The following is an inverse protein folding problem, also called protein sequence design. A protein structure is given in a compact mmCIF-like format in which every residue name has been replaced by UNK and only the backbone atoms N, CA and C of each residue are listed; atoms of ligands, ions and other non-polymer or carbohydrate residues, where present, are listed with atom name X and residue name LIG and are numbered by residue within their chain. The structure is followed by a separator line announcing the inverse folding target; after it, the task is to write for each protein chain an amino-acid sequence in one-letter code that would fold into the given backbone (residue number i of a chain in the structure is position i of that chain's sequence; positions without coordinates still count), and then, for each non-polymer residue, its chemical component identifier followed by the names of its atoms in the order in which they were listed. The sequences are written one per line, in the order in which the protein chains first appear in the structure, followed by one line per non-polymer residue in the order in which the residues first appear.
data_IF_840259442438
#
_entry.id   IF_840259442438
#
_cell.length_a   1.000
_cell.length_b   1.000
_cell.length_c   1.000
_cell.angle_alpha   90.00
_cell.angle_beta   90.00
_cell.angle_gamma   90.00
#
_symmetry.space_group_name_H-M   'P 1'
#
loop_
_entity.id
_entity.type
_entity.pdbx_description
1 polymer ?
#
# COMPACT_ATOMS: atom_id res chain seq x y z
N UNK A 1 2.46 -2.64 22.58
CA UNK A 1 2.46 -1.68 21.52
C UNK A 1 3.05 -2.11 20.11
N UNK A 2 1.85 -2.23 19.23
CA UNK A 2 2.69 -2.81 17.75
C UNK A 2 3.14 -1.36 17.37
N UNK A 3 4.19 -1.87 16.41
CA UNK A 3 5.94 -0.99 15.61
C UNK A 3 4.86 -1.08 14.14
N UNK A 4 4.68 0.21 13.28
CA UNK A 4 4.47 0.17 12.42
C UNK A 4 5.92 0.59 11.44
N UNK A 5 5.85 -0.11 10.19
CA UNK A 5 6.96 0.44 9.46
C UNK A 5 6.07 1.07 8.19
N UNK A 6 5.73 2.34 8.16
CA UNK A 6 5.79 3.36 6.86
C UNK A 6 6.80 3.13 5.71
N UNK A 7 6.72 2.87 4.87
CA UNK A 7 7.51 2.65 3.34
C UNK A 7 6.72 3.85 2.15
N UNK A 8 7.63 4.46 2.37
CA UNK A 8 7.59 5.45 1.08
C UNK A 8 8.63 5.66 -0.01
N UNK A 9 8.29 4.86 -1.07
CA UNK A 9 9.23 4.33 -2.13
C UNK A 9 9.09 5.88 -3.12
N UNK A 10 10.12 6.82 -3.92
CA UNK A 10 10.47 7.89 -4.33
C UNK A 10 11.58 7.99 -5.47
N UNK A 11 11.16 8.36 -6.36
CA UNK A 11 12.28 8.65 -7.45
C UNK A 11 11.21 9.72 -8.22
N UNK A 12 12.04 11.03 -8.52
CA UNK A 12 12.20 12.29 -8.73
C UNK A 12 10.43 13.01 -8.52
N UNK A 13 10.53 12.78 -7.26
CA UNK A 13 9.13 13.27 -6.77
C UNK A 13 9.26 14.04 -5.96
N UNK A 14 10.05 15.78 -6.30
CA UNK A 14 10.06 16.94 -5.92
C UNK A 14 8.24 17.59 -5.72
N UNK A 15 7.51 17.32 -6.66
CA UNK A 15 6.56 17.75 -6.55
C UNK A 15 4.65 17.35 -5.51
N UNK A 16 4.92 15.72 -5.37
CA UNK A 16 3.78 14.84 -4.58
C UNK A 16 4.62 14.49 -3.15
N UNK A 17 5.94 14.62 -2.79
CA UNK A 17 6.49 13.71 -1.42
C UNK A 17 6.34 15.11 -0.62
N UNK A 18 6.02 16.01 -0.75
CA UNK A 18 5.82 16.75 0.69
C UNK A 18 4.79 16.34 1.46
N UNK A 19 4.03 16.51 0.75
CA UNK A 19 2.32 15.77 1.54
C UNK A 19 2.43 14.67 2.18
N UNK A 20 3.42 13.69 1.67
CA UNK A 20 2.88 12.23 2.28
C UNK A 20 4.08 12.29 3.59
N UNK A 21 5.59 13.13 3.06
CA UNK A 21 6.57 13.13 4.48
C UNK A 21 5.33 14.01 5.89
N UNK A 22 4.77 14.90 5.15
CA UNK A 22 3.86 15.95 6.24
C UNK A 22 3.06 15.17 6.89
N UNK A 23 1.93 14.29 6.07
CA UNK A 23 1.38 12.96 6.63
C UNK A 23 1.49 12.35 7.37
N UNK A 24 2.87 11.65 8.03
CA UNK A 24 3.47 10.58 8.62
C UNK A 24 3.84 11.40 9.57
N UNK A 25 4.34 13.06 9.46
CA UNK A 25 5.23 13.75 10.46
C UNK A 25 3.56 13.75 11.60
N UNK A 26 2.32 13.71 11.11
CA UNK A 26 1.54 14.16 11.94
C UNK A 26 0.68 13.27 12.84
N UNK A 27 1.33 12.23 12.38
CA UNK A 27 0.76 11.09 13.32
C UNK A 27 0.65 11.29 14.79
N UNK A 28 -0.50 10.76 15.48
CA UNK A 28 0.04 10.99 16.66
C UNK A 28 0.66 9.42 17.32
N UNK A 29 0.13 8.80 16.86
CA UNK A 29 0.97 7.41 16.87
C UNK A 29 2.51 7.57 17.00
N UNK A 30 3.80 6.81 17.95
CA UNK A 30 4.38 7.46 18.56
C UNK A 30 5.29 6.19 18.04
N UNK A 31 5.00 4.95 17.96
CA UNK A 31 5.72 3.57 17.70
C UNK A 31 5.75 3.53 16.09
N UNK A 32 6.66 4.20 15.43
CA UNK A 32 7.04 4.20 13.99
C UNK A 32 8.28 4.35 13.39
N UNK A 33 8.37 3.09 12.62
CA UNK A 33 9.65 3.46 11.59
C UNK A 33 8.87 4.30 10.29
N UNK A 34 9.69 5.30 9.51
CA UNK A 34 9.55 5.69 8.49
C UNK A 34 10.77 4.82 7.34
N UNK A 35 10.63 4.59 7.05
CA UNK A 35 11.36 4.11 5.82
C UNK A 35 10.93 4.46 4.43
N UNK A 36 12.38 5.99 4.37
CA UNK A 36 12.05 6.36 2.69
C UNK A 36 13.24 5.58 1.85
N UNK A 37 12.44 5.22 0.51
CA UNK A 37 13.38 4.09 -0.56
C UNK A 37 13.38 5.42 -2.13
N UNK A 38 14.51 5.91 -1.39
CA UNK A 38 14.76 6.61 -3.25
C UNK A 38 15.43 6.34 -4.27
N UNK A 39 15.05 5.92 -5.54
CA UNK A 39 15.77 5.35 -6.16
C UNK A 39 16.90 6.54 -7.42
N UNK A 40 17.07 7.08 -6.66
CA UNK A 40 18.54 7.81 -7.03
C UNK A 40 18.01 8.83 -7.48
N UNK A 41 16.76 9.61 -7.07
CA UNK A 41 16.71 11.00 -7.54
C UNK A 41 17.77 12.00 -7.93
N UNK A 42 17.30 12.61 -8.95
CA UNK A 42 18.24 14.18 -9.34
C UNK A 42 17.80 15.38 -9.35
N UNK A 43 16.10 14.76 -8.69
CA UNK A 43 15.50 16.52 -9.05
C UNK A 43 15.16 17.01 -7.21
N UNK A 44 14.89 18.06 -6.76
CA UNK A 44 14.83 18.15 -5.16
C UNK A 44 14.00 17.33 -3.88
N UNK A 45 14.03 15.82 -4.51
CA UNK A 45 13.12 14.90 -3.36
C UNK A 45 14.17 14.83 -2.27
N UNK A 46 15.94 14.43 -2.57
CA UNK A 46 16.29 14.21 -1.36
C UNK A 46 16.49 15.25 -0.27
N UNK A 47 16.38 17.08 -0.78
CA UNK A 47 16.26 18.21 -0.02
C UNK A 47 15.11 17.88 0.39
N UNK A 48 14.58 17.28 0.55
CA UNK A 48 12.47 17.52 1.20
C UNK A 48 13.03 16.44 1.78
N UNK A 49 13.30 15.41 2.08
CA UNK A 49 13.64 14.03 2.68
C UNK A 49 14.68 14.75 3.88
N UNK A 50 15.89 15.21 3.73
CA UNK A 50 16.99 16.28 4.40
C UNK A 50 16.12 16.98 5.20
N UNK A 51 15.29 17.74 4.63
CA UNK A 51 14.22 18.99 5.95
C UNK A 51 13.14 18.03 6.17
N UNK A 52 12.84 17.04 6.34
CA UNK A 52 11.37 16.36 6.68
C UNK A 52 12.67 15.60 7.87
N UNK A 53 13.68 15.12 8.36
CA UNK A 53 14.68 14.44 9.10
C UNK A 53 14.79 15.56 10.00
N UNK A 54 15.28 16.35 9.44
CA UNK A 54 15.87 17.38 10.53
C UNK A 54 14.23 18.41 11.41
N UNK A 55 13.12 18.22 10.64
CA UNK A 55 11.68 18.52 11.64
C UNK A 55 11.62 17.61 12.27
N UNK A 56 11.82 16.44 12.08
CA UNK A 56 11.25 15.16 13.31
C UNK A 56 12.14 15.40 14.04
N UNK A 57 13.37 15.25 14.05
CA UNK A 57 14.29 15.60 14.90
C UNK A 57 14.19 16.40 16.60
N UNK A 58 13.74 17.52 15.74
CA UNK A 58 13.33 18.60 16.66
C UNK A 58 11.97 19.28 17.61
N UNK A 59 11.02 18.34 16.40
CA UNK A 59 10.12 18.13 17.10
C UNK A 59 9.39 17.00 17.91
N UNK A 60 8.28 17.45 18.62
CA UNK A 60 7.87 16.94 20.07
C UNK A 60 7.38 15.43 19.74
N UNK A 61 6.81 15.23 18.70
CA UNK A 61 6.88 13.62 18.44
C UNK A 61 7.87 12.93 17.60
N UNK A 62 9.32 12.79 17.63
CA UNK A 62 10.35 11.94 16.61
C UNK A 62 9.70 10.22 16.26
N UNK A 63 9.81 10.20 14.71
CA UNK A 63 9.71 8.85 14.71
C UNK A 63 10.87 8.43 14.28
N UNK A 64 11.27 7.04 13.88
CA UNK A 64 12.52 6.31 13.42
C UNK A 64 12.41 6.68 11.80
N UNK A 65 13.03 7.57 11.23
CA UNK A 65 13.51 7.65 10.48
C UNK A 65 14.70 6.90 9.42
N UNK A 66 14.32 6.29 8.25
CA UNK A 66 15.39 5.44 7.35
C UNK A 66 15.30 5.91 6.49
N UNK A 67 16.47 6.30 5.72
CA UNK A 67 16.54 6.98 4.36
C UNK A 67 17.81 6.17 3.55
N UNK A 68 17.26 5.35 2.70
CA UNK A 68 18.32 5.11 1.70
C UNK A 68 18.12 5.31 0.04
N UNK A 69 19.03 5.76 -0.45
CA UNK A 69 19.33 6.37 -1.96
C UNK A 69 19.77 5.30 -2.61
N UNK A 70 19.47 5.02 -3.54
CA UNK A 70 19.81 4.05 -4.46
C UNK A 70 19.31 3.39 -5.69
N UNK A 71 19.71 2.89 -6.45
CA UNK A 71 19.69 2.50 -7.64
C UNK A 71 18.51 1.53 -7.89
N UNK A 72 17.60 1.46 -8.41
CA UNK A 72 16.69 0.16 -8.16
C UNK A 72 16.08 0.10 -9.87
N UNK A 73 15.53 -1.11 -10.25
CA UNK A 73 14.58 -1.32 -11.33
C UNK A 73 13.33 -1.70 -11.29
N UNK A 74 13.13 -0.19 -10.71
CA UNK A 74 11.35 -0.08 -10.39
C UNK A 74 10.88 0.20 -9.17
N UNK A 75 9.75 0.78 -9.03
CA UNK A 75 8.60 0.54 -7.79
C UNK A 75 8.83 -0.60 -7.15
N UNK A 76 8.91 -1.66 -7.34
CA UNK A 76 8.39 -3.08 -6.92
C UNK A 76 9.62 -3.46 -6.08
N UNK A 77 11.23 -3.22 -6.96
CA UNK A 77 11.84 -3.24 -6.42
C UNK A 77 12.25 -2.72 -5.41
N UNK A 78 12.32 -1.59 -5.77
CA UNK A 78 11.99 -0.72 -3.95
C UNK A 78 11.42 -1.37 -2.82
N UNK A 79 10.29 -1.99 -3.54
CA UNK A 79 9.11 -2.11 -2.30
C UNK A 79 9.97 -2.54 -1.95
N UNK A 80 10.43 -4.34 -2.67
CA UNK A 80 11.15 -5.48 -1.99
C UNK A 80 12.11 -4.96 -1.00
N UNK A 81 13.40 -4.16 -1.20
CA UNK A 81 14.15 -3.63 -0.19
C UNK A 81 13.78 -3.10 0.76
N UNK A 82 12.42 -2.68 0.89
CA UNK A 82 12.10 -1.91 2.15
C UNK A 82 11.71 -2.71 3.06
N UNK A 83 11.28 -3.66 2.07
CA UNK A 83 10.85 -5.10 3.14
C UNK A 83 11.87 -5.71 3.58
N UNK A 84 12.75 -5.99 3.51
CA UNK A 84 14.00 -6.32 3.99
C UNK A 84 14.36 -5.29 4.87
N UNK A 85 14.33 -4.41 5.34
CA UNK A 85 14.83 -3.58 6.12
C UNK A 85 13.44 -2.97 7.38
N UNK A 86 12.36 -3.24 6.53
CA UNK A 86 11.38 -3.04 7.56
C UNK A 86 11.48 -3.31 9.25
N UNK A 87 11.52 -3.20 10.47
CA UNK A 87 11.22 -3.47 11.51
C UNK A 87 10.18 -3.71 12.43
N UNK A 88 9.34 -3.07 11.78
CA UNK A 88 7.97 -3.08 12.71
C UNK A 88 6.98 -4.39 12.91
N UNK A 89 5.91 -4.54 13.20
CA UNK A 89 5.42 -5.74 13.46
C UNK A 89 4.22 -5.77 12.01
N UNK A 90 3.63 -4.58 11.19
CA UNK A 90 3.23 -4.41 10.34
C UNK A 90 3.81 -3.00 9.62
N UNK A 91 4.24 -3.38 8.13
CA UNK A 91 4.78 -2.60 6.75
C UNK A 91 3.21 -1.86 6.03
N UNK A 92 2.85 -1.00 6.08
CA UNK A 92 2.49 -0.15 4.43
C UNK A 92 3.28 0.85 3.49
N UNK A 93 2.72 0.50 2.42
CA UNK A 93 3.47 1.61 1.60
C UNK A 93 2.86 2.42 1.63
N UNK A 94 3.04 4.00 1.59
CA UNK A 94 2.57 5.00 1.57
C UNK A 94 3.34 5.59 0.52
N UNK A 95 2.86 5.42 -0.70
CA UNK A 95 3.99 6.25 -1.85
C UNK A 95 4.13 7.83 -2.10
N UNK A 96 4.93 8.39 -2.75
CA UNK A 96 4.75 9.81 -2.95
C UNK A 96 3.72 10.28 -3.83
N UNK A 97 2.71 10.93 -2.97
CA UNK A 97 1.49 12.00 -3.07
C UNK A 97 0.57 10.92 -2.60
N UNK A 98 0.55 9.79 -1.75
CA UNK A 98 -0.42 9.54 -1.01
C UNK A 98 -0.09 10.26 0.14
N UNK A 99 -1.55 10.04 0.93
CA UNK A 99 -1.76 10.49 2.31
C UNK A 99 -2.39 9.49 3.48
N UNK A 100 -1.71 9.66 4.90
CA UNK A 100 -3.17 9.66 6.00
C UNK A 100 -4.18 10.32 5.54
N UNK A 101 -5.80 9.88 6.26
CA UNK A 101 -6.39 10.72 5.90
C UNK A 101 -6.18 11.39 7.28
N UNK A 102 -6.28 10.98 8.63
CA UNK A 102 -6.33 12.16 9.96
C UNK A 102 -5.00 11.64 10.86
N UNK A 103 -4.84 12.56 11.82
CA UNK A 103 -3.28 12.54 12.40
C UNK A 103 -3.27 11.10 13.28
N UNK A 104 -4.28 10.51 13.43
CA UNK A 104 -4.40 9.49 14.85
C UNK A 104 -5.09 7.95 13.71
N UNK A 105 -4.53 8.25 12.45
CA UNK A 105 -5.16 7.17 11.75
C UNK A 105 -4.46 5.53 11.99
N UNK A 106 -2.91 5.95 12.63
CA UNK A 106 -2.20 4.81 12.68
C UNK A 106 -2.83 4.38 14.27
N UNK A 107 -2.86 5.30 14.95
CA UNK A 107 -3.26 4.94 16.76
C UNK A 107 -5.03 4.57 16.63
N UNK A 108 -5.69 4.58 15.98
CA UNK A 108 -7.12 3.65 15.50
C UNK A 108 -6.85 2.63 14.75
N UNK A 109 -5.74 1.93 13.87
CA UNK A 109 -5.33 1.23 13.42
C UNK A 109 -4.77 -0.30 14.32
N UNK A 110 -3.90 0.90 15.76
CA UNK A 110 -3.55 0.00 16.59
C UNK A 110 -4.59 -0.39 17.26
N UNK A 111 -5.44 0.18 17.73
CA UNK A 111 -6.91 0.15 18.23
C UNK A 111 -7.50 -1.17 17.47
N UNK A 112 -7.95 -0.89 16.50
CA UNK A 112 -8.29 -2.49 15.45
C UNK A 112 -7.70 -3.33 15.90
N UNK A 113 -6.00 -3.44 16.01
CA UNK A 113 -5.59 -4.82 16.41
C UNK A 113 -5.97 -5.94 16.87
N UNK A 114 -6.89 -5.84 18.71
CA UNK A 114 -7.56 -6.15 19.26
C UNK A 114 -6.48 -6.86 20.15
N UNK A 115 -7.09 -7.72 21.31
CA UNK A 115 -6.69 -8.11 22.37
C UNK A 115 -6.75 -9.64 22.18
N UNK A 116 -5.88 -10.06 21.74
CA UNK A 116 -5.41 -11.17 21.38
C UNK A 116 -3.86 -11.64 21.31
N UNK A 117 -3.93 -13.17 21.69
CA UNK A 117 -1.63 -13.59 21.39
C UNK A 117 -2.23 -13.37 20.32
N UNK A 118 -2.62 -13.52 19.28
CA UNK A 118 -2.55 -13.83 17.78
C UNK A 118 -3.02 -12.91 16.81
N UNK A 119 -1.68 -11.66 16.67
CA UNK A 119 -1.80 -10.82 15.76
C UNK A 119 -2.82 -11.39 14.09
N UNK A 120 -3.08 -10.49 13.50
CA UNK A 120 -3.93 -10.40 12.35
C UNK A 120 -2.73 -10.62 11.28
N UNK A 121 -2.69 -11.20 10.23
CA UNK A 121 -1.91 -11.66 9.04
C UNK A 121 -2.22 -10.23 8.42
N UNK A 122 -3.21 -9.17 7.92
CA UNK A 122 -3.36 -8.39 7.57
C UNK A 122 -4.54 -7.48 7.96
N UNK A 123 -4.39 -6.20 8.84
CA UNK A 123 -5.18 -4.74 8.87
C UNK A 123 -5.39 -4.63 7.59
N UNK A 124 -6.65 -4.06 7.04
CA UNK A 124 -6.82 -3.10 5.89
C UNK A 124 -8.27 -2.20 5.87
N UNK A 125 -8.31 -1.69 5.04
CA UNK A 125 -9.48 -0.54 5.04
C UNK A 125 -9.91 0.11 3.53
N UNK A 126 -10.62 1.24 3.89
CA UNK A 126 -11.05 1.79 2.71
C UNK A 126 -9.57 3.19 2.09
N UNK A 127 -10.36 3.77 0.95
CA UNK A 127 -9.58 4.34 0.43
C UNK A 127 -10.09 5.55 -0.41
N UNK A 128 -9.60 6.36 -0.04
CA UNK A 128 -10.26 7.92 -0.59
C UNK A 128 -9.82 8.77 -2.16
N UNK A 129 -9.82 8.51 -2.55
CA UNK A 129 -8.96 9.83 -4.27
C UNK A 129 -9.32 10.88 -4.08
N UNK A 130 -8.27 11.66 -3.84
CA UNK A 130 -7.94 13.21 -3.62
C UNK A 130 -7.15 13.63 -4.48
N UNK A 131 -7.49 14.86 -5.04
CA UNK A 131 -6.56 15.63 -6.03
C UNK A 131 -5.10 15.99 -5.41
N UNK A 132 -4.47 16.73 -6.46
CA UNK A 132 -3.25 17.23 -5.99
C UNK A 132 -3.20 18.11 -4.69
N UNK A 133 -4.28 18.76 -4.54
CA UNK A 133 -4.16 20.00 -3.27
C UNK A 133 -5.15 19.37 -2.11
N UNK A 134 -5.43 17.58 -2.26
CA UNK A 134 -6.02 16.88 -1.17
C UNK A 134 -7.14 17.21 -1.33
N UNK A 135 -8.05 17.27 -2.16
CA UNK A 135 -9.34 17.34 -1.99
C UNK A 135 -9.89 16.59 -2.16
N UNK A 136 -11.15 15.94 -1.63
CA UNK A 136 -11.62 14.54 -1.98
C UNK A 136 -12.31 14.70 -3.01
N UNK A 137 -12.50 13.60 -4.03
CA UNK A 137 -12.77 13.79 -5.14
C UNK A 137 -14.35 12.20 -5.17
N UNK A 138 -13.52 11.42 -4.54
CA UNK A 138 -14.39 10.28 -4.58
C UNK A 138 -13.94 8.88 -3.61
N UNK A 139 -14.74 7.76 -3.43
CA UNK A 139 -14.41 7.09 -2.73
C UNK A 139 -14.03 5.67 -3.72
N UNK A 140 -13.00 5.23 -3.58
CA UNK A 140 -12.33 4.12 -4.57
C UNK A 140 -13.49 3.09 -4.28
N UNK A 141 -13.37 2.93 -5.97
CA UNK A 141 -14.95 1.95 -6.80
C UNK A 141 -14.98 0.51 -6.05
N UNK A 142 -13.85 0.48 -5.93
CA UNK A 142 -13.57 -1.36 -5.30
C UNK A 142 -13.53 -1.07 -3.65
N UNK A 143 -14.13 -1.62 -2.97
CA UNK A 143 -14.17 -1.56 -1.43
C UNK A 143 -14.11 -2.84 -1.07
N UNK A 144 -13.59 -2.93 -0.12
CA UNK A 144 -13.28 -4.05 0.85
C UNK A 144 -15.02 -5.14 1.13
N UNK A 145 -14.68 -6.53 0.87
CA UNK A 145 -16.10 -6.97 1.08
C UNK A 145 -16.44 -7.02 2.67
N UNK A 146 -17.09 -7.14 3.39
CA UNK A 146 -17.54 -7.68 4.83
C UNK A 146 -16.87 -8.98 4.99
N UNK A 147 -16.32 -9.81 4.11
CA UNK A 147 -15.24 -10.84 4.33
C UNK A 147 -14.17 -11.24 3.37
N UNK A 148 -12.99 -10.93 3.74
CA UNK A 148 -11.97 -10.70 2.85
C UNK A 148 -11.29 -11.54 2.84
N UNK A 149 -10.64 -11.91 1.85
CA UNK A 149 -10.48 -13.88 1.74
C UNK A 149 -9.41 -13.37 -0.15
N UNK A 150 -8.04 -14.37 -0.08
CA UNK A 150 -7.54 -14.04 -1.56
C UNK A 150 -7.88 -14.20 -2.66
N UNK A 151 -9.46 -15.25 -2.47
CA UNK A 151 -10.24 -15.64 -3.15
C UNK A 151 -11.03 -14.26 -3.79
N UNK A 152 -11.39 -13.31 -2.88
CA UNK A 152 -12.29 -12.23 -2.92
C UNK A 152 -11.50 -11.38 -4.44
N UNK A 153 -10.37 -11.44 -4.47
CA UNK A 153 -9.71 -10.10 -5.70
C UNK A 153 -9.83 -10.92 -6.64
N UNK A 154 -10.33 -11.92 -7.59
CA UNK A 154 -10.92 -12.66 -8.47
C UNK A 154 -11.80 -11.40 -9.19
N UNK A 155 -12.41 -10.79 -8.34
CA UNK A 155 -13.46 -9.57 -8.66
C UNK A 155 -12.97 -8.27 -8.92
N UNK A 156 -11.38 -8.33 -8.82
CA UNK A 156 -10.68 -7.14 -8.66
C UNK A 156 -9.73 -6.58 -7.67
N UNK A 157 -8.85 -6.40 -7.49
CA UNK A 157 -7.92 -5.34 -6.30
C UNK A 157 -9.55 -4.64 -5.17
N UNK A 158 -9.71 -5.35 -4.15
CA UNK A 158 -10.95 -4.65 -3.39
C UNK A 158 -10.31 -4.00 -2.90
N UNK A 159 -8.97 -4.33 -2.40
CA UNK A 159 -8.08 -3.61 -0.98
C UNK A 159 -6.99 -3.02 -1.91
N UNK A 160 -6.73 -1.71 -1.60
CA UNK A 160 -5.75 -0.54 -2.29
C UNK A 160 -4.24 -1.07 -1.48
N UNK A 161 -3.18 -1.63 -1.99
CA UNK A 161 -2.64 -1.83 -1.44
C UNK A 161 -1.65 -1.23 -0.56
N UNK A 162 -1.96 0.56 -0.44
CA UNK A 162 -1.80 1.09 0.58
C UNK A 162 -2.62 1.46 1.72
N UNK A 163 -3.62 0.86 1.61
CA UNK A 163 -5.01 0.50 3.03
C UNK A 163 -5.02 -0.70 3.30
N UNK A 164 -3.19 -1.94 3.16
CA UNK A 164 -3.10 -2.93 2.95
C UNK A 164 -1.97 -3.32 4.02
N UNK A 165 -2.24 -3.45 5.30
CA UNK A 165 -1.09 -3.64 6.52
C UNK A 165 -0.64 -5.03 6.21
N UNK A 166 0.04 -5.35 5.93
CA UNK A 166 0.63 -6.42 5.98
C UNK A 166 1.71 -7.45 7.01
N UNK A 167 1.48 -8.53 7.41
CA UNK A 167 2.39 -8.67 9.01
C UNK A 167 3.78 -8.73 8.44
N UNK A 168 4.67 -7.98 9.01
CA UNK A 168 6.00 -7.79 8.46
C UNK A 168 6.95 -9.34 8.65
N UNK A 169 6.53 -10.42 9.35
CA UNK A 169 7.45 -11.44 9.37
C UNK A 169 6.56 -12.57 7.96
N UNK A 170 5.39 -11.89 7.40
CA UNK A 170 5.10 -12.96 6.20
C UNK A 170 5.45 -12.29 5.26
N UNK A 171 5.71 -10.68 4.80
CA UNK A 171 6.00 -9.88 3.39
C UNK A 171 7.60 -10.20 3.68
N UNK A 172 8.42 -10.25 4.44
CA UNK A 172 9.85 -10.88 3.97
C UNK A 172 9.82 -12.22 3.75
N UNK A 173 8.83 -13.16 4.01
CA UNK A 173 8.89 -14.34 3.26
C UNK A 173 8.41 -14.07 1.93
N UNK A 174 7.61 -12.59 1.25
CA UNK A 174 6.56 -12.71 0.09
C UNK A 174 7.06 -11.42 -0.54
N UNK A 175 8.37 -11.61 -1.82
CA UNK A 175 8.35 -10.10 -2.20
C UNK A 175 7.12 -10.17 -3.15
N UNK A 176 7.51 -8.81 -3.80
CA UNK A 176 6.68 -8.24 -5.33
C UNK A 176 7.36 -9.37 -6.23
N UNK A 177 7.01 -9.59 -6.75
CA UNK A 177 7.48 -10.42 -8.40
C UNK A 177 7.34 -9.50 -9.27
N UNK A 178 9.14 -9.22 -9.37
CA UNK A 178 9.32 -8.19 -10.55
C UNK A 178 8.93 -8.62 -12.03
N UNK A 179 8.52 -9.87 -11.96
CA UNK A 179 7.86 -10.18 -13.28
C UNK A 179 6.81 -9.25 -13.84
N UNK A 180 5.99 -8.54 -12.71
CA UNK A 180 4.87 -7.45 -13.32
C UNK A 180 5.29 -6.20 -12.58
N UNK A 181 5.33 -5.21 -13.74
CA UNK A 181 5.27 -4.10 -13.65
C UNK A 181 4.41 -3.36 -13.19
N UNK A 182 3.36 -3.37 -13.63
CA UNK A 182 2.02 -2.76 -12.54
C UNK A 182 1.10 -3.50 -12.25
N UNK A 183 1.26 -4.79 -11.62
CA UNK A 183 0.37 -4.98 -11.30
C UNK A 183 1.00 -6.44 -10.21
N UNK A 184 2.14 -5.97 -9.70
CA UNK A 184 2.52 -7.38 -8.67
C UNK A 184 2.24 -6.89 -7.09
N UNK A 185 1.38 -5.67 -7.07
CA UNK A 185 0.87 -5.08 -5.82
C UNK A 185 -0.77 -6.52 -5.70
N UNK A 186 -1.32 -6.35 -6.45
CA UNK A 186 -2.49 -7.61 -6.83
C UNK A 186 -1.83 -8.81 -5.98
N UNK A 187 -0.68 -9.19 -7.09
CA UNK A 187 -0.12 -10.31 -6.78
C UNK A 187 0.05 -10.83 -5.77
N UNK A 188 1.05 -9.64 -4.26
CA UNK A 188 1.36 -9.73 -3.50
C UNK A 188 0.34 -9.94 -2.22
N UNK A 189 -0.56 -9.17 -2.83
CA UNK A 189 -1.62 -8.97 -1.49
C UNK A 189 -2.32 -10.25 -2.13
N UNK A 190 -2.73 -10.90 -2.79
CA UNK A 190 -2.91 -12.34 -3.06
C UNK A 190 -1.94 -13.40 -2.37
N UNK A 191 -0.77 -13.43 -2.45
CA UNK A 191 0.23 -14.25 -2.40
C UNK A 191 0.61 -14.03 -0.38
N UNK A 192 -0.17 -12.73 0.14
CA UNK A 192 -0.61 -12.48 1.15
C UNK A 192 -0.98 -12.76 2.04
N UNK A 193 -2.17 -13.01 1.47
CA UNK A 193 -3.54 -12.99 2.21
C UNK A 193 -3.53 -14.70 2.07
N UNK A 194 -2.83 -15.26 0.91
CA UNK A 194 -3.26 -16.96 1.41
C UNK A 194 -2.32 -17.53 2.19
N UNK A 195 -0.85 -17.27 2.53
CA UNK A 195 -0.14 -17.38 3.73
C UNK A 195 -0.56 -16.86 4.98
N UNK A 196 -1.37 -16.35 4.97
CA UNK A 196 -1.82 -15.24 6.20
C UNK A 196 -3.07 -17.03 6.46
N UNK A 197 -3.78 -17.27 5.49
CA UNK A 197 -5.02 -18.27 5.28
C UNK A 197 -4.13 -19.65 5.87
N UNK A 198 -3.11 -19.75 5.03
CA UNK A 198 -2.27 -20.98 5.42
C UNK A 198 -2.08 -20.96 6.75
N UNK A 199 -1.28 -20.02 7.62
CA UNK A 199 -0.99 -20.20 9.31
C UNK A 199 -2.30 -19.68 9.64
N UNK A 200 -3.46 -19.69 9.52
CA UNK A 200 -4.91 -19.32 9.70
C UNK A 200 -4.77 -18.39 10.96
N UNK A 201 -4.41 -16.71 10.44
CA UNK A 201 -4.24 -15.78 10.90
C UNK A 201 -5.27 -15.07 10.07
N UNK A 202 -6.30 -14.28 10.97
CA UNK A 202 -7.22 -13.30 10.96
C UNK A 202 -6.84 -12.36 9.55
N UNK A 203 -7.99 -11.96 8.64
CA UNK A 203 -7.51 -10.92 7.66
C UNK A 203 -8.90 -10.19 8.23
N UNK A 204 -8.12 -8.95 9.08
CA UNK A 204 -9.09 -7.64 9.45
C UNK A 204 -9.12 -6.12 9.09
N UNK A 205 -10.57 -6.09 8.81
CA UNK A 205 -11.19 -4.82 8.52
C UNK A 205 -11.13 -3.78 9.38
N UNK A 206 -10.52 -2.63 9.25
CA UNK A 206 -10.59 -1.84 10.33
C UNK A 206 -11.62 -0.80 10.48
N UNK A 207 -12.42 -1.17 9.13
CA UNK A 207 -13.65 -0.22 9.21
C UNK A 207 -13.54 1.12 8.73
N UNK A 208 -12.43 1.65 7.89
CA UNK A 208 -12.22 3.06 8.35
C UNK A 208 -11.57 3.51 6.77
N UNK A 209 -11.28 4.80 6.36
CA UNK A 209 -10.96 5.03 5.41
C UNK A 209 -9.00 5.29 5.54
N UNK A 210 -8.14 4.73 5.39
CA UNK A 210 -6.60 4.61 5.65
C UNK A 210 -5.84 5.19 4.98
N UNK A 211 -5.98 5.38 3.65
CA UNK A 211 -5.22 5.97 3.09
C UNK A 211 -5.83 7.09 2.04
N UNK A 212 -5.73 8.36 1.77
CA UNK A 212 -5.73 9.25 0.43
C UNK A 212 -5.00 9.59 -0.57
N UNK A 213 -5.29 8.37 -1.50
CA UNK A 213 -4.83 8.21 -2.54
C UNK A 213 -4.68 9.16 -3.99
N UNK A 214 -3.86 9.41 -4.13
CA UNK A 214 -3.16 10.72 -5.39
C UNK A 214 -4.00 10.06 -6.79
N UNK A 215 -5.10 10.79 -7.73
CA UNK A 215 -5.45 10.61 -8.68
C UNK A 215 -4.11 10.63 -9.62
N UNK A 216 -4.26 9.88 -10.65
CA UNK A 216 -3.28 10.17 -11.77
C UNK A 216 -1.82 9.41 -11.55
N UNK A 217 -2.33 8.10 -10.86
CA UNK A 217 -1.24 7.21 -10.82
C UNK A 217 -0.54 6.79 -11.80
N UNK A 218 0.62 6.03 -11.79
CA UNK A 218 1.18 5.04 -12.96
C UNK A 218 0.21 4.02 -13.78
N UNK A 219 -0.78 3.17 -12.67
CA UNK A 219 -1.39 2.40 -13.14
C UNK A 219 -2.52 3.16 -14.42
N UNK A 220 -2.90 4.12 -14.13
CA UNK A 220 -3.99 5.23 -14.88
C UNK A 220 -3.20 5.53 -16.26
N UNK A 221 -1.78 5.89 -15.62
CA UNK A 221 -1.20 6.48 -17.47
C UNK A 221 -1.31 4.87 -18.26
N UNK A 222 -1.25 3.87 -18.16
CA UNK A 222 -0.76 2.31 -18.36
C UNK A 222 -1.88 1.27 -18.53
N UNK A 223 -2.60 1.47 -18.64
CA UNK A 223 -4.11 1.02 -17.87
C UNK A 223 -4.31 -0.42 -18.82
N UNK A 224 -4.18 -0.40 -20.34
CA UNK A 224 -3.62 -1.50 -20.69
C UNK A 224 -3.16 -2.63 -20.88
N UNK A 225 -1.69 -1.98 -19.97
CA UNK A 225 -0.72 -2.63 -19.84
C UNK A 225 -0.48 -3.31 -18.43
N UNK A 226 -1.30 -2.57 -17.97
CA UNK A 226 -1.69 -3.19 -16.39
C UNK A 226 -2.89 -3.82 -15.92
N UNK A 227 -3.36 -4.20 -17.41
CA UNK A 227 -5.22 -4.99 -17.59
C UNK A 227 -4.18 -6.43 -18.36
N UNK A 228 -3.39 -6.27 -18.86
CA UNK A 228 -3.09 -7.25 -19.61
C UNK A 228 -2.25 -8.17 -18.20
N UNK A 229 -1.34 -7.82 -17.68
CA UNK A 229 -0.75 -8.30 -16.43
C UNK A 229 -1.53 -8.78 -15.19
N UNK A 230 -2.52 -7.68 -14.88
CA UNK A 230 -3.46 -8.19 -14.08
C UNK A 230 -4.58 -9.92 -14.59
N UNK A 231 -4.90 -9.74 -15.54
CA UNK A 231 -5.17 -11.24 -16.60
C UNK A 231 -4.11 -12.22 -15.85
N UNK A 232 -2.67 -12.07 -16.31
CA UNK A 232 -1.81 -12.85 -16.49
C UNK A 232 -1.82 -13.49 -14.76
N UNK A 233 -2.37 -12.26 -13.49
CA UNK A 233 -1.94 -12.55 -12.33
C UNK A 233 -3.38 -13.31 -11.84
N UNK A 234 -4.42 -13.19 -12.49
CA UNK A 234 -5.78 -13.82 -12.05
C UNK A 234 -5.38 -15.41 -12.62
N UNK A 235 -4.95 -15.56 -13.78
CA UNK A 235 -4.97 -16.49 -14.43
C UNK A 235 -3.80 -17.49 -13.46
N UNK A 236 -2.75 -17.14 -13.11
CA UNK A 236 -1.84 -17.85 -11.92
C UNK A 236 -2.43 -18.41 -10.69
N UNK A 237 -3.11 -17.68 -10.45
CA UNK A 237 -3.83 -17.79 -8.91
C UNK A 237 -5.09 -17.98 -9.27
N UNK A 238 -6.28 -18.24 -9.56
CA UNK A 238 -7.29 -18.75 -9.71
C UNK A 238 -7.61 -19.66 -11.42
N UNK A 239 -6.45 -20.28 -12.07
CA UNK A 239 -7.17 -20.62 -13.45
C UNK A 239 -7.43 -20.06 -14.55
N UNK A 240 -7.63 -20.69 -15.65
CA UNK A 240 -7.95 -19.79 -17.08
C UNK A 240 -9.61 -19.80 -16.36
N UNK A 241 -9.92 -20.93 -16.57
CA UNK A 241 -11.59 -20.57 -16.80
C UNK A 241 -12.23 -19.54 -16.02
N UNK A 242 -12.29 -19.43 -14.59
CA UNK A 242 -12.57 -18.56 -13.94
C UNK A 242 -12.27 -17.29 -14.05
N UNK A 243 -11.29 -17.28 -14.35
CA UNK A 243 -10.39 -15.68 -14.89
C UNK A 243 -11.37 -15.10 -16.47
N UNK A 244 -11.42 -16.61 -17.01
CA UNK A 244 -11.77 -15.76 -18.38
C UNK A 244 -13.51 -15.52 -18.52
N UNK A 245 -14.52 -16.42 -17.52
CA UNK A 245 -15.74 -15.70 -16.81
C UNK A 245 -15.72 -14.57 -16.08
N UNK A 246 -14.54 -14.26 -15.48
CA UNK A 246 -14.81 -13.11 -14.73
C UNK A 246 -14.76 -11.92 -15.11
N UNK A 247 -13.49 -12.09 -16.30
CA UNK A 247 -13.32 -11.04 -17.71
C UNK A 247 -14.41 -10.93 -18.62
N UNK A 248 -15.61 -11.60 -18.91
CA UNK A 248 -16.37 -11.57 -19.82
C UNK A 248 -17.68 -11.14 -18.89
N UNK A 249 -17.70 -11.38 -17.91
CA UNK A 249 -18.67 -10.35 -16.81
C UNK A 249 -18.22 -8.80 -17.36
N UNK A 250 -17.14 -8.98 -16.45
CA UNK A 250 -16.48 -7.31 -16.76
C UNK A 250 -16.87 -6.31 -17.73
N UNK A 251 -16.76 -6.94 -18.81
CA UNK A 251 -17.26 -6.76 -20.32
C UNK A 251 -18.33 -6.47 -20.34
N UNK A 252 -19.77 -7.55 -20.22
CA UNK A 252 -20.93 -6.97 -20.31
C UNK A 252 -21.54 -5.86 -19.10
N UNK A 253 -20.72 -6.11 -18.03
CA UNK A 253 -21.09 -5.28 -17.08
C UNK A 253 -20.66 -3.60 -17.61
N UNK A 254 -19.77 -3.41 -18.18
CA UNK A 254 -19.29 -1.98 -18.81
C UNK A 254 -20.03 -1.59 -19.84
N UNK A 255 -20.75 -3.00 -20.85
CA UNK A 255 -21.79 -2.46 -22.25
C UNK A 255 -22.86 -1.98 -21.33
N UNK A 256 -23.30 -2.81 -20.01
CA UNK A 256 -24.81 -2.34 -19.85
C UNK A 256 -24.81 -1.21 -19.03
N UNK A 257 -23.25 -0.50 -18.50
CA UNK A 257 -23.62 0.80 -17.59
C UNK A 257 -23.69 2.01 -18.80
N UNK A 258 -23.32 1.99 -19.91
CA UNK A 258 -23.38 2.98 -21.16
C UNK A 258 -24.67 3.18 -21.38
#
# INVERSE_FOLDING_TARGET
MIKFTVVTCTFNAEKELQRTLDSVQRQTYCNIEHIIMDGGSRDRTLQLVKAYQHRNAVGESSHEIVVISELDKGLYDAMNKSIDRATGDYLVFMNAGDTFPTADTLEYVEGCVGEGEVLPGVLYGDTDIVDEMGHFLRHRRLAPPKKLTWRSFIWGMLVCHQSFYARTDIAREIHYDLHYRYSADVDWCIRIMRESSRRKLPLRNVHAVLTHFLDGGMTTQNHKASLKERFQVMRTHYGLLPTLAVHAWFVIRGAVKR
#
